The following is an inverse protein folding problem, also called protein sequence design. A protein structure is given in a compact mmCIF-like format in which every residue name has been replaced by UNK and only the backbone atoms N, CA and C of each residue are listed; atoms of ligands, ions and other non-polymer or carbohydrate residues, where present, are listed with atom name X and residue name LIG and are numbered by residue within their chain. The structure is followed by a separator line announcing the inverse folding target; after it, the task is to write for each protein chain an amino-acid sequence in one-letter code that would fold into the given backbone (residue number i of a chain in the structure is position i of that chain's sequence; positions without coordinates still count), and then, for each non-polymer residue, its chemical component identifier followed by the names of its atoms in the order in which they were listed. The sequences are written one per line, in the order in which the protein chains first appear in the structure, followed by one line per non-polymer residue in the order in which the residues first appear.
data_IF_138105059310
#
_entry.id   IF_138105059310
#
_cell.length_a   1.000
_cell.length_b   1.000
_cell.length_c   1.000
_cell.angle_alpha   90.00
_cell.angle_beta   90.00
_cell.angle_gamma   90.00
#
_symmetry.space_group_name_H-M   'P 1'
#
loop_
_entity.id
_entity.type
_entity.pdbx_description
1 polymer ?
#
# COMPACT_ATOMS: atom_id res chain seq x y z
N UNK A 1 14.02 -11.54 28.97
CA UNK A 1 14.57 -10.67 28.00
C UNK A 1 14.91 -11.41 26.73
N UNK A 2 14.30 -11.17 25.50
CA UNK A 2 14.31 -11.96 24.35
C UNK A 2 16.32 -12.09 24.33
N UNK A 3 16.90 -12.89 23.77
CA UNK A 3 18.08 -13.16 23.07
C UNK A 3 18.19 -12.23 21.82
N UNK A 4 19.90 -11.13 21.63
CA UNK A 4 19.56 -10.86 20.25
C UNK A 4 19.57 -11.80 19.38
N UNK A 5 19.98 -12.66 19.07
CA UNK A 5 19.48 -13.91 18.27
C UNK A 5 18.08 -14.31 17.77
N UNK A 6 17.12 -14.13 18.70
CA UNK A 6 15.59 -14.10 18.79
C UNK A 6 15.03 -12.80 18.29
N UNK A 7 15.30 -12.04 18.56
CA UNK A 7 15.53 -10.75 18.14
C UNK A 7 15.51 -10.56 16.68
N UNK A 8 16.62 -10.58 16.26
CA UNK A 8 17.12 -10.90 15.13
C UNK A 8 16.32 -11.81 14.05
N UNK A 9 16.14 -12.91 14.34
CA UNK A 9 15.41 -13.96 13.81
C UNK A 9 14.00 -13.08 13.43
N UNK A 10 13.05 -12.76 14.08
CA UNK A 10 11.73 -12.03 14.26
C UNK A 10 11.63 -10.87 13.52
N UNK A 11 12.76 -10.10 13.63
CA UNK A 11 12.68 -8.89 12.83
C UNK A 11 13.44 -9.30 11.19
N UNK A 12 13.92 -10.54 10.73
CA UNK A 12 14.40 -11.22 9.57
C UNK A 12 12.84 -11.72 8.65
N UNK A 13 12.19 -12.50 9.70
CA UNK A 13 10.74 -12.85 9.43
C UNK A 13 9.91 -11.63 8.97
N UNK A 14 10.09 -10.78 9.61
CA UNK A 14 8.87 -9.56 9.32
C UNK A 14 9.60 -8.67 8.16
N UNK A 15 10.89 -8.67 8.08
CA UNK A 15 11.22 -8.17 6.85
C UNK A 15 10.62 -9.16 5.50
N UNK A 16 10.98 -10.15 5.63
CA UNK A 16 10.91 -11.06 3.79
C UNK A 16 9.22 -10.68 4.08
N UNK A 17 8.27 -11.13 5.39
CA UNK A 17 6.69 -11.14 5.03
C UNK A 17 6.47 -9.86 4.39
N UNK A 18 6.81 -8.61 4.73
CA UNK A 18 6.76 -6.78 4.72
C UNK A 18 7.02 -7.15 2.86
N UNK A 19 7.85 -8.19 2.10
CA UNK A 19 8.90 -8.17 1.39
C UNK A 19 8.07 -8.69 0.36
N UNK A 20 7.06 -9.31 0.22
CA UNK A 20 6.13 -10.24 0.07
C UNK A 20 5.03 -9.76 0.24
N UNK A 21 4.51 -8.72 0.88
CA UNK A 21 3.47 -7.90 0.40
C UNK A 21 3.79 -6.80 -0.74
N UNK A 22 5.29 -6.18 -0.40
CA UNK A 22 5.48 -4.96 -1.48
C UNK A 22 5.72 -5.74 -2.95
N UNK A 23 5.69 -7.07 -3.13
CA UNK A 23 5.69 -7.63 -4.00
C UNK A 23 4.50 -8.12 -4.62
N UNK A 24 3.68 -8.42 -4.18
CA UNK A 24 2.59 -9.11 -4.33
C UNK A 24 1.76 -8.31 -4.87
N UNK A 25 1.12 -7.24 -3.85
CA UNK A 25 0.13 -6.58 -3.96
C UNK A 25 0.14 -5.65 -5.26
N UNK A 26 1.49 -4.93 -5.85
CA UNK A 26 1.51 -4.22 -6.49
C UNK A 26 1.87 -5.11 -8.67
N UNK A 27 2.49 -6.31 -8.28
CA UNK A 27 2.77 -6.68 -9.34
C UNK A 27 1.91 -7.86 -9.05
N UNK A 28 1.03 -8.43 -8.55
CA UNK A 28 0.28 -10.01 -8.94
C UNK A 28 -1.13 -9.12 -8.82
N UNK A 29 -1.87 -8.66 -8.13
CA UNK A 29 -2.76 -8.43 -7.92
C UNK A 29 -3.35 -7.38 -8.20
N UNK A 30 -2.59 -5.70 -8.23
CA UNK A 30 -2.91 -4.64 -8.71
C UNK A 30 -2.87 -4.41 -10.47
N UNK A 31 -1.97 -5.00 -10.60
CA UNK A 31 -1.11 -5.09 -12.48
C UNK A 31 -2.32 -6.19 -12.97
N UNK A 32 -3.42 -6.96 -12.71
CA UNK A 32 -4.43 -7.13 -13.26
C UNK A 32 -5.43 -6.25 -13.42
N UNK A 33 -5.52 -4.96 -12.87
CA UNK A 33 -6.49 -4.07 -13.07
C UNK A 33 -5.65 -2.85 -13.90
N UNK A 34 -4.36 -2.65 -13.70
CA UNK A 34 -3.38 -1.47 -14.02
C UNK A 34 -3.51 -1.53 -15.83
N UNK A 35 -3.25 -3.11 -16.29
CA UNK A 35 -3.22 -3.31 -17.57
C UNK A 35 -4.20 -2.63 -18.33
N UNK A 36 -3.55 -2.24 -19.99
CA UNK A 36 -4.83 -1.91 -20.94
C UNK A 36 -6.37 -2.88 -20.70
N UNK A 37 -7.20 -2.33 -21.02
CA UNK A 37 -7.27 -0.57 -21.40
C UNK A 37 -7.64 0.76 -19.82
N UNK A 38 -7.18 -0.16 -18.90
CA UNK A 38 -6.90 0.56 -17.56
C UNK A 38 -7.59 0.56 -16.45
N UNK A 39 -7.44 1.36 -15.10
CA UNK A 39 -7.82 0.93 -13.98
C UNK A 39 -9.24 0.94 -14.13
N UNK A 40 -9.55 2.26 -14.76
CA UNK A 40 -11.12 2.64 -14.51
C UNK A 40 -11.75 1.94 -15.42
N UNK A 41 -11.51 0.69 -16.08
CA UNK A 41 -12.57 -0.08 -17.07
C UNK A 41 -12.57 -1.42 -16.42
N UNK A 42 -11.15 -1.89 -15.91
CA UNK A 42 -11.10 -3.05 -15.35
C UNK A 42 -11.26 -3.47 -13.98
N UNK A 43 -11.00 -2.16 -12.70
CA UNK A 43 -11.36 -2.63 -11.59
C UNK A 43 -12.54 -3.16 -10.74
N UNK A 44 -13.78 -2.63 -11.62
CA UNK A 44 -14.84 -3.09 -11.20
C UNK A 44 -15.49 -4.39 -11.75
N UNK A 45 -14.51 -4.96 -12.42
CA UNK A 45 -14.67 -6.48 -12.49
C UNK A 45 -14.21 -7.28 -11.51
N UNK A 46 -13.44 -7.12 -10.56
CA UNK A 46 -12.65 -7.35 -9.14
C UNK A 46 -12.97 -6.37 -7.82
N UNK A 47 -13.99 -6.05 -7.39
CA UNK A 47 -13.75 -4.88 -6.58
C UNK A 47 -13.17 -5.50 -5.52
N UNK A 48 -13.60 -7.09 -5.26
CA UNK A 48 -13.51 -7.69 -4.07
C UNK A 48 -11.63 -7.53 -3.74
N UNK A 49 -10.95 -8.25 -4.77
CA UNK A 49 -9.33 -8.04 -5.33
C UNK A 49 -8.91 -6.79 -5.12
N UNK A 50 -9.45 -5.77 -5.37
CA UNK A 50 -8.66 -4.60 -5.03
C UNK A 50 -8.94 -4.15 -3.24
N UNK A 51 -10.06 -4.18 -2.59
CA UNK A 51 -10.46 -4.04 -1.27
C UNK A 51 -9.50 -5.17 -1.13
N UNK A 52 -8.96 -6.28 -1.14
CA UNK A 52 -7.82 -7.38 -0.52
C UNK A 52 -6.57 -6.78 -0.68
N UNK A 53 -6.54 -6.10 -1.88
CA UNK A 53 -4.95 -5.46 -2.29
C UNK A 53 -5.12 -4.30 -0.99
N UNK A 54 -5.79 -3.33 -0.74
CA UNK A 54 -5.34 -2.37 0.02
C UNK A 54 -5.40 -2.75 1.36
N UNK A 55 -5.94 -4.24 1.94
CA UNK A 55 -6.38 -4.15 3.40
C UNK A 55 -4.64 -5.01 3.38
N UNK A 56 -3.99 -5.28 2.68
CA UNK A 56 -2.83 -6.43 2.38
C UNK A 56 -1.67 -5.45 2.75
N UNK A 57 -1.69 -4.43 1.75
CA UNK A 57 -0.83 -2.95 1.74
C UNK A 57 -0.85 -2.02 2.98
N UNK A 58 -1.95 -2.04 3.81
CA UNK A 58 -2.24 -1.41 4.88
C UNK A 58 -1.56 -2.47 6.61
N UNK A 59 -1.88 -4.15 5.91
CA UNK A 59 -0.92 -5.05 7.00
C UNK A 59 0.85 -4.88 6.46
N UNK A 60 0.92 -4.96 5.24
CA UNK A 60 2.29 -4.50 4.86
C UNK A 60 3.02 -3.56 5.50
N UNK A 61 2.41 -2.52 5.65
CA UNK A 61 2.99 -1.40 6.10
C UNK A 61 2.86 -1.35 7.64
N UNK A 62 1.89 -1.82 8.52
CA UNK A 62 1.88 -2.20 9.35
C UNK A 62 2.90 -2.79 10.11
N UNK A 63 3.42 -4.32 9.64
CA UNK A 63 4.62 -5.04 9.63
C UNK A 63 5.98 -3.89 9.85
N UNK A 64 6.43 -3.21 9.03
CA UNK A 64 7.01 -2.05 9.46
C UNK A 64 7.29 -1.40 10.43
N UNK A 65 6.03 -0.96 11.20
CA UNK A 65 6.19 -0.60 12.77
C UNK A 65 6.17 -1.89 13.50
N UNK A 66 5.65 -3.03 13.28
CA UNK A 66 6.41 -4.34 14.07
C UNK A 66 8.21 -4.46 13.74
N UNK A 67 8.92 -4.63 13.15
CA UNK A 67 10.16 -4.64 12.69
C UNK A 67 10.74 -3.61 13.51
N UNK A 68 10.21 -2.01 13.88
CA UNK A 68 10.82 -0.92 14.23
C UNK A 68 10.80 -1.32 15.81
N UNK A 69 9.67 -1.61 16.02
CA UNK A 69 9.34 -1.76 17.52
C UNK A 69 10.26 -2.90 18.27
N UNK A 70 10.06 -4.26 17.32
CA UNK A 70 10.93 -5.40 17.75
C UNK A 70 12.78 -5.19 17.79
N UNK A 71 13.25 -4.44 16.71
CA UNK A 71 14.27 -4.24 16.71
C UNK A 71 14.67 -3.08 17.79
N UNK A 72 13.58 -1.76 18.13
CA UNK A 72 13.88 -1.00 19.31
C UNK A 72 14.80 -1.48 20.85
N UNK A 73 14.54 -2.34 21.36
CA UNK A 73 15.36 -2.61 22.49
C UNK A 73 16.83 -2.68 21.86
N UNK A 74 17.26 -3.33 20.61
CA UNK A 74 18.83 -3.75 20.58
C UNK A 74 19.25 -2.22 20.12
N UNK A 75 18.44 -1.56 19.13
CA UNK A 75 18.87 -0.51 18.33
C UNK A 75 19.01 0.88 20.01
N UNK A 76 18.67 0.79 20.38
CA UNK A 76 18.43 1.92 21.84
C UNK A 76 19.37 1.67 22.30
N UNK A 77 20.30 0.76 22.53
CA UNK A 77 22.06 0.25 23.13
C UNK A 77 23.04 0.72 22.69
N UNK A 78 22.39 0.73 21.48
CA UNK A 78 24.14 2.02 20.89
C UNK A 78 23.67 3.32 20.28
N UNK A 79 22.48 3.36 19.89
CA UNK A 79 22.03 5.16 19.68
C UNK A 79 20.36 5.25 20.01
N UNK A 80 20.08 5.76 20.80
CA UNK A 80 18.85 6.25 21.17
C UNK A 80 18.26 6.73 20.42
N UNK A 81 18.58 7.94 19.10
CA UNK A 81 18.00 8.57 18.61
C UNK A 81 17.53 8.06 17.65
N UNK A 82 18.70 7.20 17.24
CA UNK A 82 18.03 6.39 16.08
C UNK A 82 16.62 5.40 15.97
N UNK A 83 16.75 4.63 17.01
CA UNK A 83 15.85 4.21 17.01
C UNK A 83 14.56 4.89 17.03
N UNK A 84 14.30 5.96 17.77
CA UNK A 84 13.29 6.60 17.70
C UNK A 84 13.05 6.98 16.39
N UNK A 85 14.27 7.36 15.86
CA UNK A 85 13.91 7.81 14.10
C UNK A 85 13.02 6.74 13.25
N UNK A 86 13.67 5.73 13.55
CA UNK A 86 12.95 4.28 12.48
C UNK A 86 11.66 4.43 13.25
N UNK A 87 11.11 4.01 14.52
CA UNK A 87 10.35 4.26 14.70
C UNK A 87 9.26 5.17 14.18
N UNK A 88 9.64 6.16 14.33
CA UNK A 88 8.60 7.36 13.71
C UNK A 88 8.93 7.03 12.16
N UNK A 89 10.02 6.81 11.52
CA UNK A 89 9.80 6.82 10.20
C UNK A 89 9.23 5.37 9.85
N UNK A 90 8.28 4.55 10.58
CA UNK A 90 7.37 3.59 9.96
C UNK A 90 6.33 4.07 10.58
N UNK A 91 5.89 4.83 11.28
CA UNK A 91 4.91 5.48 11.05
C UNK A 91 4.36 6.51 10.40
N UNK A 92 5.37 7.12 10.20
CA UNK A 92 5.15 8.16 8.90
C UNK A 92 5.13 7.56 7.50
N UNK A 93 5.70 6.27 7.23
CA UNK A 93 5.06 5.46 6.08
C UNK A 93 3.88 4.98 6.17
N UNK A 94 3.73 4.30 7.63
CA UNK A 94 2.12 3.59 7.67
C UNK A 94 0.73 4.57 7.08
N UNK A 95 1.20 6.08 7.50
CA UNK A 95 0.56 7.03 7.11
C UNK A 95 0.07 7.60 6.04
N UNK A 96 1.35 7.64 5.34
CA UNK A 96 1.62 7.85 4.01
C UNK A 96 0.78 6.53 3.17
N UNK A 97 1.26 5.40 3.85
CA UNK A 97 0.08 4.12 2.76
C UNK A 97 -1.39 4.42 2.77
N UNK A 98 -1.73 4.94 4.09
CA UNK A 98 -3.09 4.74 3.92
C UNK A 98 -3.76 5.92 3.70
N UNK A 99 -3.04 7.11 3.70
CA UNK A 99 -3.39 8.02 1.74
C UNK A 99 -3.50 7.47 0.67
N UNK A 100 -2.53 6.60 -0.06
CA UNK A 100 -2.19 6.06 -0.93
C UNK A 100 -3.31 4.64 -1.31
N UNK A 101 -3.72 4.21 0.05
CA UNK A 101 -4.70 3.28 -0.23
C UNK A 101 -6.19 3.88 -0.21
N UNK A 102 -6.41 5.29 -0.02
CA UNK A 102 -7.54 5.60 -0.20
C UNK A 102 -7.72 6.49 -1.75
N UNK A 103 -6.29 6.65 -2.01
CA UNK A 103 -6.83 7.04 -3.55
C UNK A 103 -6.86 5.80 -4.14
N UNK A 104 -6.88 4.73 -4.38
CA UNK A 104 -6.91 3.25 -4.59
C UNK A 104 -8.49 3.36 -4.73
N UNK A 105 -8.57 3.32 -3.30
CA UNK A 105 -10.34 2.57 -3.60
C UNK A 105 -11.41 3.72 -3.69
N UNK A 106 -11.16 5.48 -3.73
CA UNK A 106 -11.50 6.55 -4.91
C UNK A 106 -11.23 6.02 -6.43
N UNK A 107 -10.49 5.59 -6.87
CA UNK A 107 -9.98 5.24 -8.12
C UNK A 107 -11.03 3.70 -8.41
N UNK A 108 -11.26 2.88 -7.48
CA UNK A 108 -12.21 1.96 -7.30
C UNK A 108 -13.54 2.12 -7.51
N UNK A 109 -13.69 3.49 -6.66
CA UNK A 109 -15.51 3.84 -6.55
C UNK A 109 -15.81 4.68 -7.71
N UNK A 110 -14.74 5.17 -8.40
CA UNK A 110 -14.88 5.54 -10.01
C UNK A 110 -15.39 4.72 -10.66
N UNK A 111 -14.39 3.25 -10.89
CA UNK A 111 -14.47 2.51 -11.71
C UNK A 111 -15.80 1.63 -11.25
N UNK A 112 -16.31 1.57 -10.17
CA UNK A 112 -17.66 1.13 -10.00
C UNK A 112 -18.81 1.70 -10.92
N UNK A 113 -19.01 3.18 -10.60
CA UNK A 113 -19.77 3.71 -11.46
C UNK A 113 -20.06 4.19 -12.80
N UNK A 114 -18.28 3.97 -13.37
CA UNK A 114 -18.21 3.89 -14.93
C UNK A 114 -19.13 2.89 -15.41
N UNK A 115 -18.60 1.88 -14.64
CA UNK A 115 -19.57 0.22 -15.47
C UNK A 115 -20.99 0.51 -15.53
N UNK A 116 -21.65 1.49 -14.29
CA UNK A 116 -23.03 1.65 -14.10
C UNK A 116 -23.70 2.39 -15.52
N UNK A 117 -23.09 3.27 -15.35
CA UNK A 117 -23.23 4.85 -16.04
C UNK A 117 -23.53 4.14 -17.77
N UNK A 118 -22.12 3.08 -18.28
CA UNK A 118 -22.20 3.02 -19.37
C UNK A 118 -21.42 3.66 -20.52
N UNK A 119 -21.60 3.56 -21.71
CA UNK A 119 -20.63 4.62 -22.89
C UNK A 119 -21.53 6.21 -23.19
N UNK A 120 -22.75 6.57 -22.77
CA UNK A 120 -22.71 7.29 -22.53
C UNK A 120 -22.42 8.99 -21.75
N UNK A 121 -21.56 8.32 -20.98
CA UNK A 121 -20.77 9.36 -20.18
C UNK A 121 -19.49 8.94 -20.17
N UNK A 122 -19.06 8.61 -20.44
CA UNK A 122 -17.34 7.92 -20.78
C UNK A 122 -16.39 9.23 -20.58
N UNK A 123 -16.64 10.25 -21.46
CA UNK A 123 -15.83 11.32 -21.38
C UNK A 123 -15.71 11.98 -20.18
N UNK A 124 -16.46 12.08 -19.30
CA UNK A 124 -16.88 12.84 -18.00
C UNK A 124 -16.16 11.72 -17.25
N UNK A 125 -16.35 10.35 -17.36
CA UNK A 125 -15.31 9.66 -16.24
C UNK A 125 -14.01 9.76 -16.48
N UNK A 126 -13.69 9.84 -18.46
CA UNK A 126 -12.55 9.59 -18.38
C UNK A 126 -11.53 10.83 -17.85
N UNK A 127 -12.24 11.55 -18.05
CA UNK A 127 -11.93 13.54 -17.52
C UNK A 127 -11.98 12.64 -15.90
N UNK A 128 -12.70 12.60 -15.44
CA UNK A 128 -12.54 11.96 -13.63
C UNK A 128 -11.53 11.39 -13.07
N UNK A 129 -11.07 10.30 -14.17
CA UNK A 129 -9.99 9.36 -13.98
C UNK A 129 -8.85 10.05 -14.28
N UNK A 130 -8.72 10.63 -14.94
CA UNK A 130 -7.37 12.12 -14.88
C UNK A 130 -7.07 12.30 -13.70
N UNK A 131 -8.18 12.96 -12.44
CA UNK A 131 -7.83 13.84 -11.69
C UNK A 131 -7.87 13.29 -10.71
N UNK A 132 -8.67 11.83 -10.27
CA UNK A 132 -8.75 11.06 -9.53
C UNK A 132 -7.70 10.35 -9.19
N UNK A 133 -7.05 10.05 -10.55
CA UNK A 133 -5.69 9.09 -10.35
C UNK A 133 -4.69 9.86 -10.47
N UNK A 134 -4.49 11.17 -10.74
CA UNK A 134 -3.19 12.25 -10.63
C UNK A 134 -2.83 11.81 -8.64
N UNK A 135 -3.60 12.05 -8.09
CA UNK A 135 -3.21 11.71 -6.88
C UNK A 135 -2.26 10.53 -6.27
N UNK A 136 -2.84 9.34 -6.89
CA UNK A 136 -1.28 8.70 -6.76
C UNK A 136 -0.60 8.97 -7.86
N UNK A 137 0.05 9.02 -8.75
CA UNK A 137 0.69 9.15 -9.76
C UNK A 137 1.67 10.65 -8.99
N UNK A 138 0.79 11.46 -8.05
CA UNK A 138 1.97 12.14 -7.34
C UNK A 138 2.78 11.83 -6.55
N UNK A 139 2.43 10.70 -6.12
CA UNK A 139 3.08 10.00 -4.86
C UNK A 139 4.42 8.81 -5.91
N UNK A 140 3.69 8.64 -6.72
CA UNK A 140 4.58 6.82 -7.92
C UNK A 140 5.02 8.00 -8.99
N UNK A 141 6.33 7.77 -8.96
CA UNK A 141 7.17 8.25 -10.27
C UNK A 141 6.18 7.15 -11.86
N UNK A 142 5.20 7.42 -12.10
CA UNK A 142 4.43 6.85 -13.48
C UNK A 142 4.42 8.55 -14.55
#
# INVERSE_FOLDING_TARGET
MRSEKSIGRMVGVLLLAHLAAGLIVPFVMLDKVRRPPGFLENAAASPDMVRAAVLLLFAGSAIAIGISVTAYPVFRRHASGQSIWLLAMAVAWFALQAVDNVALLSMLSLSEEYAKAGAARADLFEALNAVVGSIRRWAHFT
#
